data_IF_203877295443
#
_entry.id   IF_203877295443
#
_cell.length_a   1.000
_cell.length_b   1.000
_cell.length_c   1.000
_cell.angle_alpha   90.00
_cell.angle_beta   90.00
_cell.angle_gamma   90.00
#
_symmetry.space_group_name_H-M   'P 1'
#
loop_
_entity.id
_entity.type
_entity.pdbx_description
1 polymer ?
#
# COMPACT_ATOMS: atom_id res chain seq x y z
N UNK A 1 14.43 51.46 -7.84
CA UNK A 1 15.22 51.06 -8.28
C UNK A 1 14.82 49.16 -7.81
N UNK A 2 13.89 49.26 -8.07
CA UNK A 2 13.18 47.56 -7.52
C UNK A 2 13.71 46.26 -8.30
N UNK A 3 14.59 45.75 -7.79
CA UNK A 3 14.60 44.61 -8.34
C UNK A 3 14.30 43.30 -8.14
N UNK A 4 13.37 42.96 -9.37
CA UNK A 4 12.42 41.80 -9.77
C UNK A 4 13.49 40.58 -10.13
N UNK A 5 13.01 39.69 -8.75
CA UNK A 5 13.51 38.13 -8.37
C UNK A 5 12.82 37.08 -8.64
N UNK A 6 12.88 37.18 -9.80
CA UNK A 6 12.26 35.82 -10.33
C UNK A 6 12.34 34.63 -9.69
N UNK A 7 11.52 34.06 -8.75
CA UNK A 7 12.08 32.63 -8.35
C UNK A 7 12.09 31.52 -9.80
N UNK A 8 12.86 31.26 -9.89
CA UNK A 8 13.41 30.03 -10.61
C UNK A 8 12.96 28.35 -10.51
N UNK A 9 12.21 27.80 -10.58
CA UNK A 9 11.50 26.37 -9.91
C UNK A 9 12.13 26.07 -10.79
N UNK A 10 12.64 24.60 -10.55
CA UNK A 10 13.44 23.52 -11.46
C UNK A 10 12.46 23.01 -11.86
N UNK A 11 11.84 22.37 -12.77
CA UNK A 11 11.29 21.74 -13.20
C UNK A 11 11.83 20.08 -13.23
N UNK A 12 11.85 19.72 -12.31
CA UNK A 12 12.42 18.17 -12.57
C UNK A 12 11.96 17.28 -13.68
N UNK A 13 12.50 17.60 -15.28
CA UNK A 13 12.26 16.95 -16.18
C UNK A 13 12.74 15.58 -15.72
N UNK A 14 11.48 14.55 -15.49
CA UNK A 14 11.73 12.88 -15.12
C UNK A 14 11.31 12.45 -16.75
N UNK A 15 13.00 12.93 -17.40
CA UNK A 15 12.88 11.56 -18.70
C UNK A 15 12.84 10.29 -18.04
N UNK A 16 11.39 9.76 -18.67
CA UNK A 16 11.34 8.16 -19.12
C UNK A 16 12.28 7.92 -20.16
N UNK A 17 13.62 7.31 -19.72
CA UNK A 17 14.19 6.24 -20.59
C UNK A 17 13.42 5.44 -20.90
N UNK A 18 13.02 5.47 -22.40
CA UNK A 18 12.23 4.52 -23.48
C UNK A 18 13.49 3.07 -23.49
N UNK A 19 13.77 2.13 -22.86
CA UNK A 19 14.42 1.40 -23.63
C UNK A 19 13.82 0.88 -24.94
N UNK A 20 14.06 1.47 -26.01
CA UNK A 20 13.75 0.71 -27.26
C UNK A 20 14.53 -1.05 -27.03
N UNK A 21 14.02 -2.04 -26.94
CA UNK A 21 14.24 -3.31 -26.75
C UNK A 21 13.97 -3.41 -28.30
N UNK A 22 15.20 -3.94 -29.08
CA UNK A 22 14.65 -4.62 -30.26
C UNK A 22 13.76 -5.45 -30.10
N UNK A 23 12.86 -5.69 -31.20
CA UNK A 23 11.86 -6.55 -31.91
C UNK A 23 12.40 -7.54 -32.80
N UNK A 24 13.41 -8.69 -31.71
CA UNK A 24 13.42 -9.59 -32.91
C UNK A 24 12.53 -10.15 -33.24
N UNK A 25 11.82 -10.69 -34.39
CA UNK A 25 10.79 -11.90 -34.91
C UNK A 25 11.53 -13.07 -33.70
N UNK A 26 10.50 -13.41 -32.58
CA UNK A 26 10.95 -15.08 -32.01
C UNK A 26 10.07 -15.80 -33.23
N UNK A 27 11.00 -16.96 -33.50
CA UNK A 27 10.67 -17.95 -34.11
C UNK A 27 9.70 -18.58 -33.06
N UNK A 28 8.56 -19.28 -33.48
CA UNK A 28 7.35 -19.56 -32.99
C UNK A 28 8.60 -21.11 -32.09
N UNK A 29 8.38 -21.10 -31.22
CA UNK A 29 8.87 -22.16 -30.20
C UNK A 29 7.90 -23.20 -30.12
N UNK A 30 7.36 -24.38 -30.14
CA UNK A 30 6.47 -25.10 -29.84
C UNK A 30 5.86 -24.24 -28.19
N UNK A 31 4.82 -24.00 -28.28
CA UNK A 31 3.76 -23.58 -26.89
C UNK A 31 4.57 -24.40 -26.30
N UNK A 32 5.26 -24.14 -25.41
CA UNK A 32 5.87 -24.72 -23.98
C UNK A 32 4.26 -24.05 -23.04
N UNK A 33 4.19 -25.06 -22.45
CA UNK A 33 2.86 -25.21 -21.51
C UNK A 33 3.03 -23.41 -21.01
N UNK A 34 1.90 -23.14 -21.32
CA UNK A 34 0.97 -21.69 -20.79
C UNK A 34 1.32 -22.18 -19.12
N UNK A 35 1.78 -20.89 -18.42
CA UNK A 35 2.13 -20.81 -17.23
C UNK A 35 0.81 -20.75 -16.47
N UNK A 36 0.77 -22.10 -15.63
CA UNK A 36 -0.93 -22.47 -14.88
C UNK A 36 -1.12 -21.32 -14.05
N UNK A 37 -1.97 -20.37 -13.97
CA UNK A 37 -2.71 -19.65 -12.98
C UNK A 37 -3.00 -20.21 -11.69
N UNK A 38 -2.38 -20.15 -10.45
CA UNK A 38 -2.80 -20.71 -9.25
C UNK A 38 -3.98 -20.22 -8.24
N UNK A 39 -4.75 -21.49 -8.61
CA UNK A 39 -5.61 -21.03 -7.88
C UNK A 39 -5.78 -20.23 -6.13
N UNK A 40 -6.30 -19.25 -5.31
CA UNK A 40 -6.25 -18.93 -4.01
C UNK A 40 -7.50 -19.44 -3.64
N UNK A 41 -7.10 -19.42 -1.80
CA UNK A 41 -7.82 -20.13 -1.29
C UNK A 41 -8.93 -18.85 -0.96
N UNK A 42 -10.42 -19.17 -1.58
CA UNK A 42 -11.22 -17.94 -1.29
C UNK A 42 -12.54 -18.75 -1.13
N UNK A 43 -13.78 -17.68 -0.58
CA UNK A 43 -14.84 -18.43 0.15
C UNK A 43 -15.68 -17.38 0.20
N UNK A 44 -16.97 -16.70 -0.52
CA UNK A 44 -17.53 -15.90 -0.97
C UNK A 44 -18.51 -15.47 0.17
N UNK A 45 -18.97 -15.79 1.14
CA UNK A 45 -19.58 -16.00 2.21
C UNK A 45 -18.49 -15.34 3.29
N UNK A 46 -17.80 -15.82 3.41
CA UNK A 46 -16.55 -15.81 4.82
C UNK A 46 -15.68 -14.12 4.09
N UNK A 47 -15.70 -14.44 3.02
CA UNK A 47 -14.88 -12.72 2.45
C UNK A 47 -15.27 -11.77 2.41
N UNK A 48 -16.71 -12.10 1.94
CA UNK A 48 -17.50 -10.94 1.72
C UNK A 48 -18.42 -10.81 3.20
N UNK A 49 -18.53 -11.37 3.90
CA UNK A 49 -18.38 -10.99 5.41
C UNK A 49 -17.84 -10.32 5.53
N UNK A 50 -16.24 -10.77 5.63
CA UNK A 50 -15.43 -9.75 6.44
C UNK A 50 -15.09 -8.31 5.77
N UNK A 51 -15.19 -8.59 4.66
CA UNK A 51 -14.72 -7.17 3.46
C UNK A 51 -15.67 -6.14 3.87
N UNK A 52 -17.23 -6.50 3.77
CA UNK A 52 -18.32 -5.87 4.49
C UNK A 52 -18.83 -5.42 5.44
N UNK A 53 -18.02 -6.49 6.80
CA UNK A 53 -18.27 -6.03 8.26
C UNK A 53 -17.24 -4.85 8.33
N UNK A 54 -16.15 -4.81 7.64
CA UNK A 54 -14.84 -4.29 8.18
C UNK A 54 -15.11 -2.66 7.13
N UNK A 55 -15.77 -2.61 6.31
CA UNK A 55 -16.45 -1.59 5.00
C UNK A 55 -17.48 -0.93 5.94
N UNK A 56 -18.30 -1.41 6.31
CA UNK A 56 -19.55 -0.98 7.21
C UNK A 56 -18.95 -0.58 8.73
N UNK A 57 -18.53 -0.76 9.34
CA UNK A 57 -17.88 -0.08 10.69
C UNK A 57 -16.84 1.17 10.10
N UNK A 58 -16.11 1.17 9.45
CA UNK A 58 -15.40 2.28 8.96
C UNK A 58 -16.02 2.98 8.84
N UNK A 59 -16.77 2.63 7.20
CA UNK A 59 -17.79 4.20 7.15
C UNK A 59 -18.65 4.37 8.27
N UNK A 60 -19.20 3.54 8.46
CA UNK A 60 -19.94 4.10 10.53
C UNK A 60 -19.44 5.10 11.08
N UNK A 61 -17.80 4.42 11.30
CA UNK A 61 -17.03 5.21 12.34
C UNK A 61 -16.80 6.34 11.67
N UNK A 62 -16.62 7.29 10.46
CA UNK A 62 -16.52 8.24 9.63
C UNK A 62 -18.02 9.23 9.58
N UNK A 63 -18.80 8.48 8.94
CA UNK A 63 -19.90 9.29 8.44
C UNK A 63 -20.88 9.87 9.76
N UNK A 64 -21.13 8.88 10.81
CA UNK A 64 -22.22 8.83 11.61
C UNK A 64 -21.75 8.55 13.10
N UNK A 65 -20.52 8.69 13.83
CA UNK A 65 -19.68 8.26 14.90
C UNK A 65 -18.63 9.11 14.73
N UNK A 66 -18.42 9.52 14.19
CA UNK A 66 -16.91 10.57 13.92
C UNK A 66 -16.83 11.66 15.36
N UNK A 67 -18.12 12.58 15.20
CA UNK A 67 -17.91 13.71 15.86
C UNK A 67 -18.14 13.07 17.67
N UNK A 68 -18.35 11.67 18.36
CA UNK A 68 -18.78 10.96 19.41
C UNK A 68 -17.29 10.41 19.81
N UNK A 69 -16.10 9.90 18.87
CA UNK A 69 -15.34 8.76 18.63
C UNK A 69 -14.24 9.55 18.74
N UNK A 70 -14.02 11.04 18.12
CA UNK A 70 -12.90 11.94 18.31
C UNK A 70 -12.64 12.94 19.11
N UNK A 71 -11.10 12.50 19.54
CA UNK A 71 -10.87 13.29 21.11
C UNK A 71 -10.84 14.64 20.68
N UNK A 72 -12.13 15.29 21.65
CA UNK A 72 -12.04 16.68 21.95
C UNK A 72 -10.90 17.58 21.99
N UNK A 73 -9.86 16.94 22.57
CA UNK A 73 -8.70 17.48 22.75
C UNK A 73 -7.57 16.50 21.96
N UNK A 74 -6.73 16.98 21.98
CA UNK A 74 -5.06 16.10 21.75
C UNK A 74 -4.85 15.11 22.43
N UNK A 75 -4.37 13.85 22.20
CA UNK A 75 -4.08 13.08 23.51
C UNK A 75 -2.22 12.91 22.86
N UNK A 76 -1.65 13.36 21.61
CA UNK A 76 -0.45 13.35 21.50
C UNK A 76 -0.63 14.63 20.93
N UNK A 77 0.21 15.87 21.37
CA UNK A 77 0.05 17.29 21.23
C UNK A 77 0.93 18.16 20.35
N UNK A 78 2.29 16.85 21.02
CA UNK A 78 3.65 17.53 19.79
C UNK A 78 3.94 19.00 20.88
N UNK A 79 3.55 19.23 21.93
CA UNK A 79 4.31 20.14 22.44
C UNK A 79 4.38 20.12 24.27
N UNK A 80 5.43 21.25 24.90
CA UNK A 80 5.37 20.70 26.31
C UNK A 80 4.75 21.18 27.11
N UNK A 81 4.27 21.23 28.16
CA UNK A 81 3.07 21.49 29.21
C UNK A 81 3.43 23.16 29.48
N UNK A 82 4.80 23.89 28.99
CA UNK A 82 4.52 25.48 29.35
C UNK A 82 4.11 25.85 27.22
N UNK A 83 3.66 25.08 26.63
CA UNK A 83 3.11 25.36 25.04
C UNK A 83 4.40 25.46 23.93
N UNK A 84 5.34 25.22 24.75
CA UNK A 84 6.72 24.88 23.77
C UNK A 84 6.49 23.75 22.56
N UNK A 85 7.04 24.09 21.30
CA UNK A 85 7.10 22.88 20.30
C UNK A 85 8.07 22.20 20.82
N UNK A 86 7.49 20.79 20.62
CA UNK A 86 8.00 19.79 20.83
C UNK A 86 8.36 18.89 19.17
N UNK A 87 8.01 18.96 18.26
CA UNK A 87 7.65 18.36 17.13
C UNK A 87 9.09 17.57 16.76
N UNK A 88 9.10 16.81 16.02
CA UNK A 88 10.63 15.83 16.28
C UNK A 88 11.00 16.41 14.98
N UNK A 89 11.97 16.25 14.98
CA UNK A 89 12.79 16.68 13.26
C UNK A 89 12.78 16.46 12.12
N UNK A 90 11.72 15.37 11.93
CA UNK A 90 11.49 14.34 10.81
C UNK A 90 10.14 14.67 10.35
N UNK A 91 9.41 15.64 11.47
CA UNK A 91 7.59 16.12 10.99
C UNK A 91 8.07 17.56 10.80
N UNK A 92 9.35 18.24 11.35
CA UNK A 92 9.51 19.81 11.42
C UNK A 92 9.76 19.78 9.85
N UNK A 93 11.05 19.17 9.24
CA UNK A 93 11.84 18.96 8.01
C UNK A 93 10.08 18.82 6.88
N UNK A 94 9.22 17.17 7.23
CA UNK A 94 8.22 17.52 6.56
C UNK A 94 6.72 18.92 6.43
N UNK A 95 6.89 19.27 7.09
CA UNK A 95 5.91 20.17 7.24
C UNK A 95 6.86 21.84 6.66
N UNK A 96 7.98 21.31 6.08
CA UNK A 96 8.79 22.56 5.15
C UNK A 96 7.74 22.05 3.93
N UNK A 97 7.53 21.27 3.33
CA UNK A 97 7.08 20.33 2.15
C UNK A 97 5.71 20.94 2.05
N UNK A 98 4.72 21.79 3.33
CA UNK A 98 3.31 22.17 3.18
C UNK A 98 3.08 23.35 2.05
N UNK A 99 2.20 23.72 1.22
CA UNK A 99 1.48 24.52 0.65
C UNK A 99 1.69 25.92 1.41
N UNK A 100 2.52 26.38 0.59
CA UNK A 100 2.80 28.25 0.96
C UNK A 100 1.29 28.90 1.70
N UNK A 101 0.92 28.66 0.74
CA UNK A 101 -0.73 29.69 0.45
C UNK A 101 -1.74 28.58 0.88
N UNK A 102 -3.10 29.28 1.55
CA UNK A 102 -4.40 28.26 1.70
C UNK A 102 -4.56 27.47 0.31
N UNK A 103 -4.72 28.60 -0.90
CA UNK A 103 -5.26 28.13 -2.02
C UNK A 103 -4.34 26.60 -2.42
N UNK A 104 -3.16 26.78 -2.11
CA UNK A 104 -1.40 25.79 -2.78
C UNK A 104 -2.26 24.32 -1.61
N UNK A 105 -2.64 24.59 -0.65
CA UNK A 105 -2.92 23.32 0.80
C UNK A 105 -4.39 22.78 0.14
N UNK A 106 -5.36 23.63 0.13
CA UNK A 106 -6.51 23.40 -0.91
C UNK A 106 -6.13 22.25 -1.85
N UNK A 107 -5.75 22.74 -3.07
CA UNK A 107 -5.50 21.90 -3.78
C UNK A 107 -4.69 20.79 -3.67
N UNK A 108 -3.71 20.56 -2.68
CA UNK A 108 -3.07 19.46 -2.73
C UNK A 108 -3.42 18.41 -2.20
N UNK A 109 -4.89 18.74 -1.53
CA UNK A 109 -5.87 17.87 -0.56
C UNK A 109 -6.57 17.69 -1.39
N UNK A 110 -7.30 18.36 -2.44
CA UNK A 110 -8.31 18.00 -3.31
C UNK A 110 -8.08 16.41 -4.27
N UNK A 111 -6.02 16.98 -4.78
CA UNK A 111 -5.38 16.05 -5.57
C UNK A 111 -5.37 14.53 -4.97
N UNK A 112 -5.20 15.04 -3.93
CA UNK A 112 -4.69 14.05 -2.73
C UNK A 112 -6.42 12.52 -2.58
N UNK A 113 -7.03 13.44 -2.37
CA UNK A 113 -8.50 12.69 -2.26
C UNK A 113 -8.62 12.28 -3.94
N UNK A 114 -8.89 13.20 -5.20
CA UNK A 114 -9.03 12.30 -7.00
C UNK A 114 -8.41 11.08 -6.88
N UNK A 115 -6.72 11.16 -6.13
CA UNK A 115 -6.18 10.03 -6.44
C UNK A 115 -6.17 9.44 -5.64
N UNK A 116 -6.30 9.11 -4.50
CA UNK A 116 -6.59 8.16 -3.08
C UNK A 116 -7.95 7.28 -3.63
N UNK A 117 -8.89 8.39 -3.62
CA UNK A 117 -9.98 7.84 -3.52
C UNK A 117 -10.78 7.43 -5.13
N UNK A 118 -10.13 7.91 -6.08
CA UNK A 118 -10.82 8.10 -7.65
C UNK A 118 -10.02 7.03 -8.34
N UNK A 119 -8.37 7.57 -8.93
CA UNK A 119 -7.74 7.69 -9.88
C UNK A 119 -7.16 5.91 -9.45
N UNK A 120 -6.80 5.88 -8.08
CA UNK A 120 -5.52 4.99 -7.41
C UNK A 120 -6.67 3.62 -7.42
N UNK A 121 -7.61 3.14 -6.51
CA UNK A 121 -8.58 1.89 -6.82
C UNK A 121 -9.24 1.97 -8.28
N UNK A 122 -9.39 2.59 -9.05
CA UNK A 122 -9.80 2.33 -10.78
C UNK A 122 -9.04 2.08 -11.49
N UNK A 123 -7.75 2.26 -11.11
CA UNK A 123 -6.27 2.39 -11.97
C UNK A 123 -5.85 0.79 -11.48
N UNK A 124 -5.64 0.34 -10.06
CA UNK A 124 -5.57 -1.11 -9.50
C UNK A 124 -6.00 -1.89 -10.03
N UNK A 125 -7.93 -1.86 -9.76
CA UNK A 125 -8.47 -2.53 -10.52
C UNK A 125 -8.47 -3.06 -12.06
N UNK A 126 -8.30 -2.05 -12.47
CA UNK A 126 -8.17 -1.85 -14.36
C UNK A 126 -6.99 -2.70 -14.36
N UNK A 127 -5.72 -2.49 -14.15
CA UNK A 127 -4.75 -3.68 -14.14
C UNK A 127 -4.43 -4.79 -13.74
N UNK A 128 -5.41 -5.01 -12.43
CA UNK A 128 -5.38 -6.59 -12.13
C UNK A 128 -6.16 -7.09 -12.95
N UNK A 129 -7.57 -6.28 -13.62
CA UNK A 129 -8.26 -7.08 -14.64
C UNK A 129 -7.61 -7.51 -16.20
N UNK A 130 -6.38 -6.60 -16.64
CA UNK A 130 -6.25 -6.44 -17.94
C UNK A 130 -5.06 -7.45 -17.99
N UNK A 131 -4.26 -8.02 -16.84
CA UNK A 131 -3.06 -8.73 -16.27
C UNK A 131 -3.73 -10.01 -15.66
N UNK A 132 -4.92 -10.47 -15.26
CA UNK A 132 -6.02 -11.44 -15.97
C UNK A 132 -5.91 -11.77 -17.11
N UNK A 133 -6.86 -10.93 -17.98
CA UNK A 133 -6.82 -11.25 -19.09
C UNK A 133 -5.69 -11.75 -20.13
N UNK A 134 -4.89 -11.10 -19.60
CA UNK A 134 -3.48 -11.64 -20.60
C UNK A 134 -3.17 -12.47 -20.27
N UNK A 135 -3.20 -13.37 -19.33
CA UNK A 135 -2.50 -14.59 -18.35
C UNK A 135 -3.39 -15.52 -18.77
N UNK A 136 -4.96 -15.36 -19.07
CA UNK A 136 -5.78 -16.72 -18.82
C UNK A 136 -7.08 -16.57 -20.05
N UNK A 137 -6.98 -15.62 -20.40
CA UNK A 137 -7.99 -15.13 -21.42
C UNK A 137 -8.97 -14.16 -21.21
N UNK A 138 -10.13 -14.95 -20.44
CA UNK A 138 -11.11 -14.51 -20.03
C UNK A 138 -10.85 -14.39 -18.70
N UNK A 139 -10.91 -13.30 -17.80
CA UNK A 139 -10.44 -12.99 -16.39
C UNK A 139 -11.38 -13.60 -15.34
N UNK A 140 -11.36 -14.93 -15.53
CA UNK A 140 -12.21 -15.36 -14.38
C UNK A 140 -11.80 -15.51 -12.98
N UNK A 141 -10.99 -14.79 -12.75
CA UNK A 141 -10.32 -14.89 -11.46
C UNK A 141 -10.38 -13.22 -10.45
N UNK A 142 -11.03 -12.51 -11.45
CA UNK A 142 -11.03 -10.72 -11.43
C UNK A 142 -11.94 -10.52 -9.97
N UNK A 143 -13.14 -11.31 -10.05
CA UNK A 143 -13.84 -10.60 -8.94
C UNK A 143 -13.67 -11.37 -7.87
N UNK A 144 -13.13 -12.93 -7.81
CA UNK A 144 -11.93 -12.77 -6.06
C UNK A 144 -10.67 -12.12 -5.80
N UNK A 145 -10.14 -11.62 -6.83
CA UNK A 145 -8.83 -11.08 -6.66
C UNK A 145 -8.88 -9.43 -6.59
N UNK A 146 -10.37 -8.92 -6.96
CA UNK A 146 -10.84 -7.62 -6.68
C UNK A 146 -11.70 -7.77 -4.75
N UNK A 147 -12.43 -8.58 -4.67
CA UNK A 147 -12.55 -9.12 -3.15
C UNK A 147 -11.10 -9.16 -2.37
N UNK A 148 -10.09 -9.98 -2.40
CA UNK A 148 -9.38 -10.18 -1.39
C UNK A 148 -7.89 -8.94 -1.58
N UNK A 149 -8.48 -7.66 -2.51
CA UNK A 149 -7.93 -6.48 -2.71
C UNK A 149 -9.08 -5.30 -1.64
N UNK A 150 -9.93 -5.95 -1.69
CA UNK A 150 -10.97 -4.89 -1.27
C UNK A 150 -10.51 -5.59 0.05
N UNK A 151 -10.40 -6.27 0.97
CA UNK A 151 -10.77 -7.02 2.02
C UNK A 151 -9.57 -6.21 2.74
N UNK A 152 -8.00 -6.80 1.74
CA UNK A 152 -7.06 -6.01 2.59
C UNK A 152 -7.09 -4.49 2.66
N UNK A 153 -7.65 -3.58 1.80
CA UNK A 153 -7.70 -2.34 1.73
C UNK A 153 -9.21 -2.41 3.20
N UNK A 154 -10.00 -2.40 3.41
CA UNK A 154 -10.83 -2.36 4.80
C UNK A 154 -10.82 -2.79 5.91
N UNK A 155 -9.79 -4.08 6.32
CA UNK A 155 -9.39 -4.56 7.21
C UNK A 155 -8.21 -3.49 7.73
N UNK A 156 -7.78 -2.72 6.48
CA UNK A 156 -6.37 -1.78 6.88
C UNK A 156 -6.55 -0.30 7.38
N UNK A 157 -7.63 -0.42 6.93
CA UNK A 157 -8.74 0.93 6.51
C UNK A 157 -9.14 1.24 8.70
N UNK A 158 -10.23 0.08 8.72
CA UNK A 158 -10.69 -0.08 9.90
C UNK A 158 -9.79 0.41 10.82
N UNK A 159 -7.99 -0.44 10.78
CA UNK A 159 -7.10 -0.65 11.84
C UNK A 159 -6.87 0.55 11.98
N UNK A 160 -6.54 1.55 10.87
CA UNK A 160 -6.58 2.67 10.97
C UNK A 160 -6.98 3.77 11.69
N UNK A 161 -8.59 3.24 11.08
CA UNK A 161 -9.10 4.52 11.97
C UNK A 161 -9.51 3.98 13.33
N UNK A 162 -9.21 3.12 13.48
CA UNK A 162 -9.35 2.71 15.45
C UNK A 162 -8.16 3.22 16.10
N UNK A 163 -7.04 3.25 15.36
CA UNK A 163 -5.69 3.96 15.85
C UNK A 163 -5.74 5.14 16.03
N UNK A 164 -6.38 6.11 15.03
CA UNK A 164 -7.11 7.46 14.75
C UNK A 164 -7.85 7.72 16.65
N UNK A 165 -8.27 6.95 16.56
CA UNK A 165 -9.06 7.73 17.93
C UNK A 165 -8.74 7.25 19.03
N UNK A 166 -8.07 6.08 18.83
CA UNK A 166 -7.04 6.01 20.26
C UNK A 166 -5.67 6.63 20.70
N UNK A 167 -5.08 7.11 19.69
CA UNK A 167 -4.05 7.97 19.40
C UNK A 167 -4.42 9.55 19.53
N UNK A 168 -5.11 9.37 18.97
CA UNK A 168 -5.43 11.30 19.20
C UNK A 168 -4.39 12.47 18.11
N UNK A 169 -3.53 11.93 17.79
CA UNK A 169 -2.63 13.23 17.43
C UNK A 169 -3.05 14.24 16.82
N UNK A 170 -3.01 15.43 16.84
CA UNK A 170 -2.92 17.30 16.67
C UNK A 170 -2.26 16.89 14.95
N UNK A 171 -3.39 17.69 14.61
CA UNK A 171 -2.80 17.60 12.75
C UNK A 171 -1.93 19.34 13.04
N UNK A 172 -1.08 18.63 11.76
CA UNK A 172 -0.30 20.38 11.74
C UNK A 172 -0.40 21.42 11.68
N UNK A 173 -1.56 21.64 11.04
CA UNK A 173 -2.44 22.54 10.29
C UNK A 173 -3.34 23.53 11.92
N UNK A 174 -3.59 22.32 12.73
CA UNK A 174 -3.90 23.14 13.72
C UNK A 174 -2.98 23.22 15.12
N UNK A 175 -1.90 22.62 14.78
CA UNK A 175 -0.57 22.79 15.83
C UNK A 175 -0.09 24.07 15.43
N UNK A 176 -0.55 24.76 14.51
CA UNK A 176 -0.37 26.24 14.43
C UNK A 176 -1.15 27.57 15.23
N UNK A 177 -2.08 27.15 15.05
CA UNK A 177 -3.58 27.88 15.79
C UNK A 177 -3.56 28.03 17.03
N UNK A 178 -3.79 29.26 17.79
CA UNK A 178 -4.61 29.72 18.82
C UNK A 178 -5.26 28.54 19.55
N UNK A 179 -5.01 28.25 20.86
CA UNK A 179 -6.16 27.91 21.18
C UNK A 179 -7.67 27.94 21.32
N UNK A 180 -8.01 29.53 21.12
CA UNK A 180 -9.48 30.05 21.08
C UNK A 180 -9.81 29.22 19.55
N UNK A 181 -8.88 29.39 18.55
CA UNK A 181 -9.29 28.89 17.14
C UNK A 181 -9.39 27.64 17.12
N UNK A 182 -9.02 26.55 17.27
CA UNK A 182 -8.69 25.38 17.04
C UNK A 182 -10.20 24.91 16.93
N UNK A 183 -11.29 25.20 17.78
CA UNK A 183 -12.59 24.86 17.61
C UNK A 183 -13.20 25.89 16.40
N UNK A 184 -12.86 26.25 16.11
CA UNK A 184 -13.59 27.14 14.69
C UNK A 184 -12.83 26.76 13.23
N UNK A 185 -12.03 25.33 13.19
CA UNK A 185 -12.04 25.15 12.25
C UNK A 185 -13.10 24.16 11.47
N UNK A 186 -12.55 24.21 10.13
CA UNK A 186 -14.02 23.37 9.21
C UNK A 186 -14.58 21.93 9.92
N UNK A 187 -13.86 21.19 10.17
CA UNK A 187 -14.08 20.21 10.86
C UNK A 187 -13.21 19.93 11.83
N UNK A 188 -13.80 20.02 13.27
CA UNK A 188 -13.34 20.67 14.56
C UNK A 188 -13.24 18.42 14.71
N UNK A 189 -13.72 17.81 14.70
CA UNK A 189 -13.64 16.26 14.61
C UNK A 189 -12.68 16.09 14.14
N UNK A 190 -11.92 16.65 13.07
CA UNK A 190 -10.49 16.27 12.33
C UNK A 190 -9.26 16.78 12.93
N UNK A 191 -9.82 16.93 14.08
CA UNK A 191 -8.22 18.00 13.98
C UNK A 191 -7.33 17.40 15.25
N UNK A 192 -7.70 16.05 16.09
CA UNK A 192 -6.64 15.19 16.44
C UNK A 192 -6.65 13.63 16.23
N UNK A 193 -7.29 14.04 14.54
CA UNK A 193 -7.01 12.41 13.76
C UNK A 193 -5.94 12.68 12.76
N UNK A 194 -4.32 13.10 13.42
CA UNK A 194 -3.49 12.65 12.41
C UNK A 194 -2.74 11.62 12.40
N UNK A 195 -2.57 10.88 13.15
CA UNK A 195 -1.36 9.59 13.32
C UNK A 195 -2.80 8.48 13.59
N UNK A 196 -2.52 7.28 12.36
CA UNK A 196 -2.01 7.31 11.38
C UNK A 196 -2.63 7.95 9.98
N UNK A 197 -1.72 8.41 8.85
CA UNK A 197 -2.54 9.07 7.55
C UNK A 197 -3.21 7.89 7.20
N UNK A 198 -4.21 8.04 6.66
CA UNK A 198 -5.45 7.16 5.98
C UNK A 198 -5.47 6.60 4.58
N UNK A 199 -5.21 8.08 4.16
CA UNK A 199 -5.12 8.13 2.58
C UNK A 199 -3.83 7.41 2.10
N UNK A 200 -3.05 7.51 2.69
CA UNK A 200 -1.60 6.78 2.46
C UNK A 200 -1.49 5.44 2.74
N UNK A 201 -2.23 4.74 4.09
CA UNK A 201 -2.36 3.62 4.31
C UNK A 201 -3.62 3.40 3.47
N UNK A 202 -4.59 3.53 2.87
CA UNK A 202 -5.59 2.64 1.44
C UNK A 202 -4.52 2.73 0.61
N UNK A 203 -3.88 3.72 0.15
CA UNK A 203 -3.16 3.51 -1.15
C UNK A 203 -2.40 2.59 -1.45
N UNK A 204 -1.28 2.70 -0.14
CA UNK A 204 -0.43 1.51 -0.05
C UNK A 204 -0.94 0.44 0.61
N UNK A 205 -2.14 0.12 0.49
CA UNK A 205 -2.62 -1.62 1.18
C UNK A 205 -3.54 -1.80 -0.45
N UNK A 206 -4.08 -1.18 -1.06
CA UNK A 206 -4.66 -1.53 -2.17
C UNK A 206 -3.07 -2.03 -3.18
N UNK A 207 -2.57 -0.83 -3.43
CA UNK A 207 -1.36 -1.24 -4.35
C UNK A 207 -0.36 -2.75 -3.94
N UNK A 208 0.12 -2.59 -3.06
CA UNK A 208 0.43 -4.02 -2.40
C UNK A 208 -0.35 -5.36 -2.44
N UNK A 209 -1.37 -4.97 -2.06
CA UNK A 209 -2.63 -6.46 -2.08
C UNK A 209 -2.64 -6.51 -3.54
N UNK A 210 -2.95 -5.72 -4.22
CA UNK A 210 -2.81 -6.09 -5.85
C UNK A 210 -1.49 -7.01 -6.33
N UNK A 211 -0.51 -6.03 -5.89
CA UNK A 211 0.81 -7.04 -6.32
C UNK A 211 0.86 -8.23 -5.85
N UNK A 212 0.75 -8.18 -4.65
CA UNK A 212 0.64 -9.56 -3.50
C UNK A 212 0.13 -10.51 -4.33
N UNK A 213 -1.36 -10.10 -4.98
CA UNK A 213 -2.50 -10.96 -5.67
C UNK A 213 -1.88 -11.32 -6.91
N UNK A 214 -1.47 -10.73 -7.61
CA UNK A 214 -0.66 -10.75 -8.91
C UNK A 214 0.39 -11.69 -8.85
N UNK A 215 1.13 -11.55 -7.66
CA UNK A 215 2.34 -12.57 -7.23
C UNK A 215 1.96 -14.04 -6.99
N UNK A 216 0.90 -14.28 -6.13
CA UNK A 216 0.16 -15.79 -5.68
C UNK A 216 -0.18 -15.96 -7.29
N UNK A 217 -1.47 -15.45 -8.02
CA UNK A 217 -1.87 -15.85 -9.05
C UNK A 217 -0.66 -16.44 -10.35
N UNK A 218 0.61 -15.69 -9.88
CA UNK A 218 1.64 -15.70 -11.22
C UNK A 218 0.97 -15.28 -12.46
N UNK A 219 0.96 -13.88 -12.54
CA UNK A 219 -0.16 -13.02 -13.50
C UNK A 219 1.33 -12.62 -14.08
N UNK A 220 1.56 -12.71 -15.70
CA UNK A 220 2.40 -12.01 -16.40
C UNK A 220 2.40 -10.28 -16.44
N UNK A 221 3.82 -10.12 -16.23
CA UNK A 221 3.37 -8.26 -16.77
C UNK A 221 3.03 -7.69 -14.87
N UNK A 222 3.53 -8.47 -13.86
CA UNK A 222 2.95 -7.60 -12.58
C UNK A 222 3.76 -6.78 -12.48
N UNK A 223 4.47 -6.85 -12.86
CA UNK A 223 5.33 -5.75 -12.37
C UNK A 223 4.95 -4.21 -12.72
N UNK A 224 4.27 -4.29 -13.79
CA UNK A 224 3.50 -2.56 -13.47
C UNK A 224 2.43 -1.96 -12.43
N UNK A 225 1.75 -3.14 -11.89
CA UNK A 225 1.20 -2.68 -10.15
C UNK A 225 1.99 -2.35 -9.57
N UNK A 226 3.22 -2.54 -9.69
CA UNK A 226 4.77 -1.89 -9.04
C UNK A 226 5.04 -0.81 -9.08
N UNK A 227 4.96 -0.28 -10.74
CA UNK A 227 5.69 0.47 -11.23
C UNK A 227 5.34 1.74 -11.06
N UNK A 228 3.38 1.68 -11.79
CA UNK A 228 2.58 2.87 -11.63
C UNK A 228 2.14 3.04 -9.92
N UNK A 229 1.37 1.71 -9.61
CA UNK A 229 1.06 2.20 -7.85
C UNK A 229 1.97 2.56 -7.25
N UNK A 230 2.82 1.96 -6.76
CA UNK A 230 3.40 2.79 -6.01
C UNK A 230 4.04 4.00 -5.61
N UNK A 231 4.84 4.67 -7.29
CA UNK A 231 4.84 6.59 -7.35
C UNK A 231 3.16 7.08 -7.11
N UNK A 232 2.53 6.45 -7.34
CA UNK A 232 0.96 7.23 -7.23
C UNK A 232 0.61 6.99 -5.51
N UNK A 233 0.82 5.92 -5.25
CA UNK A 233 0.54 5.53 -3.77
C UNK A 233 1.15 6.84 -2.43
N UNK A 234 2.72 6.76 -3.22
CA UNK A 234 3.82 7.88 -2.50
C UNK A 234 3.24 9.40 -3.13
N UNK A 235 2.74 9.80 -4.03
CA UNK A 235 1.92 10.67 -4.24
C UNK A 235 1.05 11.38 -3.50
N UNK A 236 0.35 10.37 -3.46
CA UNK A 236 -1.03 10.55 -2.04
C UNK A 236 -0.49 11.23 -0.84
N UNK A 237 1.00 10.47 -0.14
CA UNK A 237 1.17 10.73 0.81
C UNK A 237 1.87 12.10 0.97
N UNK A 238 2.94 12.70 0.02
CA UNK A 238 3.52 13.98 -0.37
C UNK A 238 2.27 14.66 -0.42
N UNK A 239 0.93 14.60 -1.15
CA UNK A 239 0.06 15.29 -1.26
C UNK A 239 -0.74 16.22 0.50
N UNK A 240 -0.87 15.20 0.85
CA UNK A 240 -1.19 14.94 2.19
C UNK A 240 -0.52 15.90 3.32
N UNK A 241 0.76 15.80 3.25
CA UNK A 241 1.69 16.78 3.96
C UNK A 241 2.09 18.19 2.84
N UNK A 242 1.54 18.22 1.86
CA UNK A 242 1.25 19.62 1.11
C UNK A 242 0.05 20.16 1.55
N UNK A 243 -0.71 19.25 1.96
CA UNK A 243 -1.70 19.71 2.44
C UNK A 243 -1.84 20.26 3.74
N UNK A 244 -0.96 20.25 4.49
CA UNK A 244 -0.61 20.61 6.06
C UNK A 244 -1.85 19.85 6.99
N UNK A 245 -2.19 18.22 5.69
CA UNK A 245 -3.31 17.09 7.20
C UNK A 245 -2.81 16.48 7.94
N UNK A 246 -1.62 15.96 7.50
CA UNK A 246 -0.43 15.00 7.83
C UNK A 246 1.22 15.25 8.10
N UNK A 247 1.83 14.88 9.24
CA UNK A 247 3.16 14.97 9.54
C UNK A 247 3.74 13.76 8.52
N UNK A 248 4.97 13.91 8.24
CA UNK A 248 6.08 12.92 7.71
C UNK A 248 5.98 11.90 8.77
N UNK A 249 6.23 11.66 9.91
CA UNK A 249 6.11 10.12 10.53
C UNK A 249 4.76 9.34 10.36
N UNK A 250 3.22 10.15 10.05
CA UNK A 250 2.05 9.72 10.13
C UNK A 250 1.98 9.16 8.05
N UNK A 251 2.36 9.77 7.53
CA UNK A 251 2.91 9.38 6.15
C UNK A 251 3.47 7.98 6.21
N UNK A 252 4.61 8.04 6.63
CA UNK A 252 5.35 6.89 6.55
C UNK A 252 4.96 5.66 7.30
N UNK A 253 4.26 6.03 8.50
CA UNK A 253 3.47 4.51 9.06
C UNK A 253 2.56 4.20 8.07
N UNK A 254 2.04 5.24 8.10
CA UNK A 254 0.84 4.66 7.27
C UNK A 254 0.85 4.35 5.84
N UNK A 255 2.14 3.95 4.93
CA UNK A 255 2.53 3.60 3.77
C UNK A 255 3.51 2.09 4.48
N UNK A 256 3.97 1.83 5.51
CA UNK A 256 4.22 0.68 6.16
C UNK A 256 3.41 -0.40 6.34
N UNK A 257 2.41 0.49 7.18
CA UNK A 257 0.54 -0.07 7.75
C UNK A 257 0.26 -0.57 7.03
N UNK A 258 0.14 0.26 6.01
CA UNK A 258 -0.92 -0.22 4.57
C UNK A 258 -0.03 -1.68 3.52
N UNK A 259 1.21 -0.98 3.56
CA UNK A 259 1.89 -2.42 3.34
C UNK A 259 1.59 -3.34 3.87
N UNK A 260 1.80 -3.51 4.63
CA UNK A 260 2.14 -4.88 5.82
C UNK A 260 0.28 -5.34 5.74
N UNK A 261 -0.67 -4.59 5.45
CA UNK A 261 -1.93 -5.44 5.51
C UNK A 261 -2.48 -5.82 4.06
N UNK A 262 -1.78 -5.03 2.86
CA UNK A 262 -1.45 -5.50 1.31
C UNK A 262 -0.74 -6.99 1.55
N UNK A 263 0.34 -7.12 2.22
CA UNK A 263 1.03 -8.52 2.00
C UNK A 263 0.16 -9.22 2.79
N UNK A 264 -0.16 -8.83 4.34
CA UNK A 264 -0.28 -10.14 5.07
C UNK A 264 -1.44 -10.79 5.01
N UNK A 265 -2.98 -9.79 4.50
CA UNK A 265 -4.02 -10.45 4.30
C UNK A 265 -4.44 -11.46 2.58
N UNK A 266 -3.42 -10.64 1.66
CA UNK A 266 -3.65 -12.04 0.79
C UNK A 266 -2.70 -13.52 1.08
N UNK A 267 -1.25 -13.56 1.27
CA UNK A 267 -0.57 -14.49 1.79
C UNK A 267 -1.26 -15.18 3.01
N UNK A 268 -1.83 -14.83 3.93
CA UNK A 268 -2.62 -15.55 5.28
C UNK A 268 -3.39 -16.07 5.09
N UNK A 269 -4.73 -15.01 4.30
CA UNK A 269 -6.35 -15.70 4.11
C UNK A 269 -6.26 -16.47 2.79
N UNK A 270 -5.28 -15.98 1.94
CA UNK A 270 -5.54 -16.22 0.55
C UNK A 270 -4.58 -17.02 -0.11
N UNK A 271 -3.53 -17.88 0.46
CA UNK A 271 -2.78 -18.28 -0.01
C UNK A 271 -3.04 -19.32 -1.11
N UNK A 272 -2.01 -19.63 -1.74
CA UNK A 272 -2.34 -20.63 -2.92
C UNK A 272 -2.80 -22.54 -2.97
N UNK A 273 -4.15 -22.79 -3.11
CA UNK A 273 -4.50 -24.00 -2.68
C UNK A 273 -3.49 -24.94 -3.31
N UNK A 274 -3.34 -26.31 -2.80
CA UNK A 274 -2.04 -27.03 -2.99
C UNK A 274 -1.10 -26.96 -2.32
N UNK A 275 -0.56 -25.87 -2.04
CA UNK A 275 0.93 -25.38 -1.26
C UNK A 275 1.39 -26.20 -0.35
N UNK A 276 0.43 -26.97 0.71
CA UNK A 276 0.38 -27.91 1.90
C UNK A 276 1.29 -29.19 1.32
N UNK A 277 0.67 -29.46 0.10
CA UNK A 277 1.04 -31.47 0.02
C UNK A 277 2.68 -31.30 -0.93
N UNK A 278 2.82 -30.01 -1.48
CA UNK A 278 4.60 -29.96 -1.89
C UNK A 278 5.27 -29.96 -0.67
N UNK A 279 5.31 -29.59 -0.11
CA UNK A 279 6.15 -29.60 1.04
C UNK A 279 6.19 -30.61 1.85
N UNK A 280 5.22 -31.78 2.07
CA UNK A 280 5.21 -32.83 2.55
C UNK A 280 6.12 -33.82 1.67
N UNK A 281 6.17 -33.52 0.37
CA UNK A 281 6.77 -34.34 -0.70
C UNK A 281 7.95 -34.02 -1.27
N UNK A 282 8.72 -32.92 -0.35
CA UNK A 282 10.68 -33.03 -0.32
C UNK A 282 10.73 -34.00 0.25
N UNK A 283 11.04 -35.55 -0.44
CA UNK A 283 12.05 -36.20 -0.31
C UNK A 283 12.46 -35.55 1.02
N UNK A 284 13.23 -36.41 1.82
CA UNK A 284 14.09 -36.60 2.49
C UNK A 284 15.33 -36.53 1.80
N UNK A 285 16.22 -35.98 1.97
CA UNK A 285 17.43 -36.10 1.18
C UNK A 285 17.98 -37.19 1.01
N UNK A 286 17.88 -37.94 -0.28
CA UNK A 286 18.13 -39.50 -0.12
C UNK A 286 19.42 -39.67 0.42
N UNK A 287 19.25 -40.18 1.95
CA UNK A 287 20.86 -40.82 2.08
C UNK A 287 21.65 -41.07 1.59
N UNK A 288 23.00 -40.57 0.87
CA UNK A 288 24.08 -40.69 0.07
C UNK A 288 24.04 -42.20 0.62
N UNK A 289 23.85 -42.98 -0.45
CA UNK A 289 23.99 -44.39 -0.34
C UNK A 289 25.89 -44.67 -0.84
N UNK A 290 26.73 -44.76 0.20
CA UNK A 290 28.42 -45.28 -0.45
C UNK A 290 27.97 -46.39 -0.23
N UNK A 291 28.42 -47.11 -1.70
CA UNK A 291 28.78 -48.30 -1.52
C UNK A 291 30.35 -48.68 -1.62
N UNK A 292 30.85 -49.55 -1.38
CA UNK A 292 32.07 -49.90 -1.36
C UNK A 292 32.30 -50.20 -2.62
N UNK A 293 33.12 -50.57 -2.79
CA UNK A 293 33.52 -51.06 -4.87
C UNK A 293 34.72 -51.37 -4.83
N UNK A 294 35.15 -52.97 -4.75
CA UNK A 294 36.02 -53.49 -4.51
C UNK A 294 36.71 -53.92 -5.76
N UNK A 295 37.44 -53.81 -6.63
CA UNK A 295 37.99 -53.90 -7.96
C UNK A 295 39.43 -54.70 -7.64
N UNK A 296 40.34 -56.15 -8.74
CA UNK A 296 41.44 -56.53 -8.37
C UNK A 296 42.48 -55.83 -8.35
N UNK A 297 42.67 -54.34 -8.50
CA UNK A 297 43.68 -53.22 -8.55
C UNK A 297 43.10 -51.71 -7.94
N UNK A 298 42.03 -52.07 -7.10
CA UNK A 298 41.14 -50.45 -6.71
C UNK A 298 40.76 -50.62 -6.24
N UNK A 299 40.47 -50.08 -4.75
CA UNK A 299 39.55 -49.60 -3.78
C UNK A 299 39.46 -48.76 -3.70
N UNK A 300 37.95 -48.05 -3.69
CA UNK A 300 37.56 -46.61 -3.78
C UNK A 300 35.84 -46.34 -3.58
N UNK A 301 35.46 -45.17 -2.94
CA UNK A 301 33.96 -45.22 -2.47
C UNK A 301 33.12 -44.21 -4.26
N UNK A 302 32.52 -44.72 -4.35
CA UNK A 302 31.34 -43.88 -5.67
C UNK A 302 30.17 -43.34 -4.78
N UNK A 303 29.85 -42.30 -5.12
CA UNK A 303 28.73 -41.77 -5.06
C UNK A 303 27.77 -41.40 -5.46
N UNK A 304 26.28 -41.29 -5.78
CA UNK A 304 25.62 -40.82 -6.69
C UNK A 304 24.69 -39.57 -5.58
N UNK A 305 25.44 -38.23 -6.06
CA UNK A 305 24.50 -37.16 -5.44
C UNK A 305 23.62 -36.59 -6.37
#
# INVERSE_FOLDING_TARGET
MLRDVRPSFPILALTAVLALYPLTPALAQPAEDAPRLHELKFDWARDGVITGSAAVLWISSEALFKSDLAPATCRWCDRAPDGTDRLNGLDRWGRGLAGKTEASRHRAGQWSNIIGFGVLPVGVMGLQYALGRGSDGPSRFFAQDATIILESAMLSTLANQTVKFLVGRERPFVHVLPEDQKRLTEQPSDNNLSFYSGHTNLAFSLVVSAGTVAALRGYENQAWIWAVGLPLATSVGLLRMGADKHYLTDVATGAVLGAAFGVAVPLLLHGRTGGAESSATRRAPSAARLMPVAGARMAGISGVF
#
